data_IF_745623159364
#
_entry.id   IF_745623159364
#
_cell.length_a   1.000
_cell.length_b   1.000
_cell.length_c   1.000
_cell.angle_alpha   90.00
_cell.angle_beta   90.00
_cell.angle_gamma   90.00
#
_symmetry.space_group_name_H-M   'P 1'
#
loop_
_entity.id
_entity.type
_entity.pdbx_description
1 polymer ?
#
# COMPACT_ATOMS: atom_id res chain seq x y z
N UNK A 1 14.97 21.61 -10.25
CA UNK A 1 14.24 19.53 -10.08
C UNK A 1 14.16 19.16 -8.53
N UNK A 2 13.38 19.48 -7.93
CA UNK A 2 13.09 18.55 -6.70
C UNK A 2 13.55 17.31 -6.67
N UNK A 3 14.36 17.06 -5.48
CA UNK A 3 15.14 15.72 -4.67
C UNK A 3 14.45 15.39 -3.96
N UNK A 4 13.79 13.76 -3.40
CA UNK A 4 13.37 13.24 -2.15
C UNK A 4 14.12 11.98 -2.37
N UNK A 5 15.13 12.01 -1.55
CA UNK A 5 15.44 11.26 -0.29
C UNK A 5 14.80 10.16 0.09
N UNK A 6 15.61 8.84 0.22
CA UNK A 6 14.52 7.86 0.95
C UNK A 6 15.95 7.07 1.89
N UNK A 7 15.38 7.36 2.81
CA UNK A 7 16.18 7.22 3.92
C UNK A 7 15.79 5.81 5.06
N UNK A 8 16.29 4.37 4.38
CA UNK A 8 15.61 2.90 4.05
C UNK A 8 16.40 2.07 5.33
N UNK A 9 16.73 2.72 6.45
CA UNK A 9 17.48 2.31 7.91
C UNK A 9 16.61 1.35 8.04
N UNK A 10 15.56 0.93 8.09
CA UNK A 10 14.69 -0.11 9.29
C UNK A 10 13.33 -0.72 8.19
N UNK A 11 14.13 -0.79 7.07
CA UNK A 11 12.85 -1.61 5.84
C UNK A 11 11.54 0.00 5.52
N UNK A 12 11.01 -0.45 5.02
CA UNK A 12 9.56 0.50 4.04
C UNK A 12 8.80 -0.29 4.01
N UNK A 13 7.45 0.14 4.07
CA UNK A 13 6.11 -0.10 3.70
C UNK A 13 5.12 0.37 2.69
N UNK A 14 4.19 0.58 2.07
CA UNK A 14 3.27 0.84 1.35
C UNK A 14 2.90 2.16 1.90
N UNK A 15 2.16 1.68 2.97
CA UNK A 15 1.73 2.87 4.00
C UNK A 15 2.46 3.62 5.02
N UNK A 16 3.94 3.28 5.11
CA UNK A 16 4.95 4.03 5.36
C UNK A 16 5.31 5.33 4.63
N UNK A 17 5.04 4.69 3.33
CA UNK A 17 5.80 5.70 2.44
C UNK A 17 4.67 6.68 2.08
N UNK A 18 3.65 6.47 1.51
CA UNK A 18 2.60 7.30 1.75
C UNK A 18 2.25 8.54 3.19
N UNK A 19 2.50 7.72 4.23
CA UNK A 19 2.20 8.44 5.29
C UNK A 19 3.45 9.99 5.32
N UNK A 20 4.63 9.48 4.99
CA UNK A 20 5.47 10.12 4.79
C UNK A 20 5.35 11.21 3.53
N UNK A 21 4.69 10.60 2.40
CA UNK A 21 4.13 11.30 1.51
C UNK A 21 3.29 12.96 1.94
N UNK A 22 2.70 12.75 2.71
CA UNK A 22 1.27 13.11 3.02
C UNK A 22 2.04 14.17 4.56
N UNK A 23 2.99 13.64 4.82
CA UNK A 23 3.69 14.43 6.00
C UNK A 23 4.54 15.40 5.15
N UNK A 24 5.02 14.89 3.79
CA UNK A 24 5.25 16.54 2.96
C UNK A 24 4.96 17.46 2.47
N UNK A 25 3.47 17.22 2.60
CA UNK A 25 2.62 18.46 2.51
C UNK A 25 1.47 17.70 0.56
N UNK A 26 1.27 16.12 0.50
CA UNK A 26 0.62 16.01 -0.08
C UNK A 26 -0.80 16.11 0.30
N UNK A 27 -1.84 16.43 -0.47
CA UNK A 27 -3.13 17.01 0.33
C UNK A 27 -4.13 15.22 0.29
N UNK A 28 -4.31 15.27 1.42
CA UNK A 28 -5.08 13.38 0.99
C UNK A 28 -6.73 13.39 0.49
N UNK A 29 -7.39 14.23 0.45
CA UNK A 29 -8.45 14.85 -0.42
C UNK A 29 -7.94 14.51 -1.88
N UNK A 30 -6.93 15.41 -1.98
CA UNK A 30 -6.67 14.88 -3.66
C UNK A 30 -6.48 13.95 -4.04
N UNK A 31 -5.39 12.88 -2.78
CA UNK A 31 -4.58 11.47 -3.08
C UNK A 31 -6.16 10.57 -3.42
N UNK A 32 -7.10 10.74 -2.27
CA UNK A 32 -8.44 10.12 -2.48
C UNK A 32 -8.94 10.08 -3.82
N UNK A 33 -9.59 11.43 -4.19
CA UNK A 33 -9.98 11.57 -5.67
C UNK A 33 -9.32 10.98 -6.17
N UNK A 34 -7.78 11.19 -6.72
CA UNK A 34 -6.94 10.78 -7.73
C UNK A 34 -7.40 9.26 -7.61
N UNK A 35 -7.42 8.89 -6.26
CA UNK A 35 -7.46 7.04 -6.34
C UNK A 35 -8.68 6.67 -6.84
N UNK A 36 -9.67 7.17 -6.42
CA UNK A 36 -10.91 7.16 -6.80
C UNK A 36 -11.19 6.84 -8.21
N UNK A 37 -10.09 7.60 -9.58
CA UNK A 37 -10.68 6.66 -10.73
C UNK A 37 -9.86 5.39 -11.25
N UNK A 38 -9.43 4.88 -10.12
CA UNK A 38 -9.40 3.73 -10.11
C UNK A 38 -10.56 2.78 -10.31
N UNK A 39 -12.07 3.47 -9.63
CA UNK A 39 -13.29 2.53 -9.30
C UNK A 39 -13.33 1.71 -8.71
N UNK A 40 -11.81 1.25 -8.18
CA UNK A 40 -11.97 0.55 -6.78
C UNK A 40 -12.76 0.57 -5.95
N UNK A 41 -13.81 -0.03 -5.04
CA UNK A 41 -14.75 0.06 -3.61
C UNK A 41 -14.35 -0.93 -2.77
N UNK A 42 -15.25 -0.47 -1.78
CA UNK A 42 -14.69 -1.40 -0.77
C UNK A 42 -13.86 -1.35 0.32
N UNK A 43 -12.95 -0.29 0.32
CA UNK A 43 -12.19 0.79 1.10
C UNK A 43 -12.64 1.98 1.39
N UNK A 44 -11.74 2.10 2.67
CA UNK A 44 -11.42 3.93 2.51
C UNK A 44 -10.32 3.61 3.62
N UNK A 45 -9.90 5.27 3.20
CA UNK A 45 -8.61 5.55 3.66
C UNK A 45 -8.64 5.98 5.09
N UNK A 46 -7.93 5.79 6.17
CA UNK A 46 -7.54 6.45 7.40
C UNK A 46 -6.55 7.08 7.66
N UNK A 47 -5.88 8.90 7.52
CA UNK A 47 -5.33 9.00 7.84
C UNK A 47 -5.22 10.13 9.59
N UNK A 48 -4.18 9.74 10.05
CA UNK A 48 -3.87 10.44 11.48
C UNK A 48 -2.43 10.38 11.98
N UNK A 49 -2.40 11.32 12.99
CA UNK A 49 -0.81 11.40 13.90
C UNK A 49 -0.98 10.26 14.52
N UNK A 50 0.42 10.06 15.02
CA UNK A 50 0.77 8.87 15.47
C UNK A 50 1.81 9.66 16.08
N UNK A 51 2.41 9.24 17.70
CA UNK A 51 3.43 9.38 18.67
C UNK A 51 3.95 7.84 18.64
N UNK A 52 5.32 7.74 18.29
CA UNK A 52 6.10 6.55 18.93
C UNK A 52 7.14 7.14 19.32
N UNK A 53 7.73 6.44 20.91
CA UNK A 53 8.77 7.07 21.15
C UNK A 53 9.41 8.13 21.12
N UNK A 54 8.82 8.86 21.26
CA UNK A 54 8.53 10.92 21.36
C UNK A 54 9.05 11.27 20.09
N UNK A 55 8.83 10.70 18.60
CA UNK A 55 8.33 11.24 17.23
C UNK A 55 7.21 10.70 16.89
N UNK A 56 6.81 12.02 16.15
CA UNK A 56 5.53 12.07 15.87
C UNK A 56 5.82 11.62 14.47
N UNK A 57 4.47 11.33 13.54
CA UNK A 57 4.80 10.86 12.49
C UNK A 57 3.21 10.61 11.34
N UNK A 58 3.29 10.95 10.59
CA UNK A 58 1.58 10.80 9.50
C UNK A 58 1.66 9.26 9.57
N UNK A 59 0.52 8.59 10.31
CA UNK A 59 0.29 7.12 10.09
C UNK A 59 -1.44 6.83 8.64
N UNK A 60 -0.85 5.65 7.71
CA UNK A 60 -1.83 6.16 6.79
C UNK A 60 -2.19 4.84 7.12
N UNK A 61 -3.43 4.37 6.58
CA UNK A 61 -4.28 3.14 6.64
C UNK A 61 -5.21 2.88 5.29
N UNK A 62 -5.52 2.03 5.12
CA UNK A 62 -6.34 1.07 4.29
C UNK A 62 -7.17 0.14 5.01
N UNK A 63 -8.36 0.50 4.96
CA UNK A 63 -9.34 -0.36 5.98
C UNK A 63 -10.52 -0.90 4.44
N UNK A 64 -10.57 -1.95 4.99
CA UNK A 64 -11.45 -2.92 4.02
C UNK A 64 -12.92 -2.79 4.59
N UNK A 65 -14.02 -2.23 3.89
CA UNK A 65 -15.23 -2.60 4.11
C UNK A 65 -15.99 -3.97 4.85
N UNK A 66 -15.22 -5.12 4.56
CA UNK A 66 -15.82 -6.35 5.24
C UNK A 66 -14.65 -6.49 6.55
N UNK A 67 -13.91 -5.82 6.95
CA UNK A 67 -13.65 -5.95 8.53
C UNK A 67 -14.09 -5.26 9.18
N UNK A 68 -15.52 -5.94 9.61
CA UNK A 68 -16.27 -5.39 10.71
C UNK A 68 -16.57 -4.40 11.60
N UNK A 69 -16.86 -3.59 11.89
CA UNK A 69 -16.80 -2.68 13.30
C UNK A 69 -17.01 -3.34 14.34
N UNK A 70 -15.99 -4.48 14.73
CA UNK A 70 -15.62 -4.95 16.22
C UNK A 70 -15.51 -3.76 16.85
N UNK A 71 -16.34 -2.74 17.59
CA UNK A 71 -15.81 -1.75 18.01
C UNK A 71 -15.09 -2.69 19.97
N UNK A 72 -13.49 -2.70 19.54
CA UNK A 72 -13.03 -2.85 20.79
C UNK A 72 -12.41 -1.42 21.67
N UNK A 73 -14.08 -1.29 22.07
CA UNK A 73 -13.78 -0.75 23.88
C UNK A 73 -12.54 -1.74 24.52
N UNK A 74 -11.68 -1.56 24.67
CA UNK A 74 -10.81 -1.91 25.66
C UNK A 74 -10.82 -1.43 27.26
N UNK A 75 -11.74 -2.36 27.71
CA UNK A 75 -11.75 -1.52 29.37
C UNK A 75 -10.31 -2.80 29.87
N UNK A 76 -10.02 -2.63 30.46
CA UNK A 76 -8.46 -2.99 30.97
C UNK A 76 -9.13 -4.00 32.15
N UNK A 77 -9.21 -5.06 32.47
CA UNK A 77 -9.09 -5.98 33.52
C UNK A 77 -8.46 -6.91 33.72
N UNK A 78 -7.16 -6.57 34.86
CA UNK A 78 -6.20 -7.64 34.75
C UNK A 78 -6.72 -9.21 35.09
N UNK A 79 -5.84 -10.10 34.72
CA UNK A 79 -5.36 -11.48 35.23
C UNK A 79 -4.10 -12.00 34.61
N UNK A 80 -3.49 -12.86 35.16
CA UNK A 80 -2.72 -13.68 34.24
C UNK A 80 -3.05 -15.11 34.18
N UNK A 81 -2.44 -15.48 33.12
CA UNK A 81 -2.52 -16.82 32.33
C UNK A 81 -2.32 -17.36 31.08
N UNK A 82 -1.19 -18.30 31.04
CA UNK A 82 -1.17 -18.79 29.67
C UNK A 82 -0.76 -18.66 27.93
N UNK A 83 0.39 -19.10 27.80
CA UNK A 83 0.22 -19.75 26.32
C UNK A 83 -0.43 -19.89 25.39
N UNK A 84 -0.61 -18.72 24.25
CA UNK A 84 -1.09 -19.02 22.76
C UNK A 84 -0.42 -18.99 21.81
N UNK A 85 -0.19 -20.23 20.97
CA UNK A 85 0.35 -19.84 19.48
C UNK A 85 -1.04 -19.65 18.79
N UNK A 86 -0.38 -17.92 18.44
CA UNK A 86 -1.38 -17.66 17.44
C UNK A 86 -1.05 -17.86 16.00
N UNK A 87 -1.31 -18.95 15.51
CA UNK A 87 -1.16 -19.01 13.87
C UNK A 87 -2.18 -17.71 13.41
N UNK A 88 -1.96 -16.66 12.80
CA UNK A 88 -3.10 -15.81 12.27
C UNK A 88 -3.43 -16.20 11.00
N UNK A 89 -4.23 -17.35 10.79
CA UNK A 89 -4.38 -18.00 9.17
C UNK A 89 -5.65 -16.45 9.00
N UNK A 90 -4.72 -15.62 8.24
CA UNK A 90 -6.26 -14.95 7.12
C UNK A 90 -6.68 -15.62 6.17
N UNK A 91 -7.72 -15.99 6.34
CA UNK A 91 -8.84 -16.09 5.77
C UNK A 91 -8.91 -14.88 4.40
N UNK A 92 -8.48 -15.40 3.55
CA UNK A 92 -8.72 -15.19 2.41
C UNK A 92 -10.22 -15.42 1.14
N UNK A 93 -11.21 -14.47 1.44
CA UNK A 93 -12.34 -14.87 0.50
C UNK A 93 -11.76 -15.12 -0.82
N UNK A 94 -12.40 -16.28 -1.07
CA UNK A 94 -12.35 -16.13 -2.57
C UNK A 94 -12.95 -15.36 -4.12
N UNK A 95 -12.19 -14.19 -4.64
CA UNK A 95 -12.53 -13.02 -5.25
C UNK A 95 -11.70 -12.00 -5.26
N UNK A 96 -10.60 -11.33 -4.21
CA UNK A 96 -9.95 -10.37 -3.90
C UNK A 96 -8.26 -10.55 -4.52
N UNK A 97 -7.70 -12.01 -4.97
CA UNK A 97 -6.55 -11.64 -5.86
C UNK A 97 -6.53 -11.50 -7.01
N UNK A 98 -6.30 -10.12 -7.23
CA UNK A 98 -6.16 -9.78 -9.30
C UNK A 98 -5.20 -10.48 -9.52
N UNK A 99 -4.62 -10.71 -10.65
CA UNK A 99 -3.73 -11.02 -11.57
C UNK A 99 -2.94 -10.00 -12.00
N UNK A 100 -1.87 -10.05 -12.45
CA UNK A 100 -1.12 -8.85 -12.78
C UNK A 100 -1.68 -8.04 -15.00
N UNK A 101 -2.46 -9.17 -15.04
CA UNK A 101 -3.15 -8.68 -15.79
C UNK A 101 -4.66 -7.97 -15.99
N UNK A 102 -5.20 -8.42 -14.79
CA UNK A 102 -6.48 -7.66 -14.16
C UNK A 102 -5.91 -6.27 -13.66
N UNK A 103 -4.86 -6.10 -12.58
CA UNK A 103 -4.70 -4.84 -12.15
C UNK A 103 -3.90 -4.07 -13.22
N UNK A 104 -3.35 -4.14 -13.91
CA UNK A 104 -2.62 -3.80 -15.48
C UNK A 104 -4.05 -3.04 -16.23
N UNK A 105 -5.43 -4.37 -16.30
CA UNK A 105 -6.59 -3.29 -17.26
C UNK A 105 -7.10 -2.85 -16.21
N UNK A 106 -7.22 -2.60 -14.77
CA UNK A 106 -7.74 -1.44 -13.88
C UNK A 106 -6.96 -0.02 -14.17
N UNK A 107 -5.82 -0.47 -14.40
CA UNK A 107 -4.94 1.05 -14.39
C UNK A 107 -4.60 1.36 -15.50
N UNK A 108 -5.27 0.82 -16.58
CA UNK A 108 -4.96 1.44 -17.93
C UNK A 108 -6.59 2.10 -18.39
N UNK A 109 -6.97 1.55 -18.22
CA UNK A 109 -8.74 1.85 -18.10
C UNK A 109 -8.99 3.56 -17.47
N UNK A 110 -8.21 3.54 -16.46
CA UNK A 110 -8.71 4.69 -15.01
C UNK A 110 -8.43 6.18 -16.04
N UNK A 111 -8.80 6.81 -15.34
CA UNK A 111 -8.80 8.50 -15.93
C UNK A 111 -7.57 8.76 -14.97
N UNK A 112 -6.59 7.97 -14.76
CA UNK A 112 -5.53 8.57 -13.91
C UNK A 112 -4.28 9.09 -15.21
N UNK A 113 -3.09 10.01 -14.66
CA UNK A 113 -2.30 10.93 -15.78
C UNK A 113 -1.19 9.10 -16.40
N UNK A 114 -1.34 9.43 -17.23
CA UNK A 114 -0.40 8.58 -17.65
C UNK A 114 0.99 8.64 -17.63
N UNK A 115 1.81 9.49 -16.70
CA UNK A 115 2.83 9.23 -16.01
C UNK A 115 2.50 8.16 -15.00
N UNK A 116 1.46 8.40 -14.10
CA UNK A 116 0.89 7.62 -12.94
C UNK A 116 0.87 6.03 -13.23
N UNK A 117 0.07 5.80 -14.63
CA UNK A 117 -0.56 4.74 -15.19
C UNK A 117 1.03 3.69 -15.41
N UNK A 118 1.64 4.57 -16.56
CA UNK A 118 2.87 3.69 -16.53
C UNK A 118 4.13 3.23 -15.27
N UNK A 119 3.66 4.56 -14.18
CA UNK A 119 5.28 3.78 -13.00
C UNK A 119 4.41 3.24 -12.32
N UNK A 120 2.94 2.76 -11.98
CA UNK A 120 2.30 1.76 -11.24
C UNK A 120 2.39 0.58 -11.97
N UNK A 121 2.28 0.42 -13.20
CA UNK A 121 2.53 -1.00 -14.04
C UNK A 121 3.47 -1.44 -14.21
N UNK A 122 4.69 -0.46 -14.39
CA UNK A 122 6.22 -0.89 -14.20
C UNK A 122 6.37 -1.57 -12.58
N UNK A 123 5.50 -1.02 -11.57
CA UNK A 123 5.94 -1.46 -10.11
C UNK A 123 5.66 -2.85 -10.30
N UNK A 124 4.07 -3.22 -10.49
CA UNK A 124 3.27 -4.31 -10.72
C UNK A 124 4.15 -5.30 -11.70
N UNK A 125 5.16 -5.06 -12.98
CA UNK A 125 5.42 -6.00 -13.40
C UNK A 125 6.83 -6.41 -12.56
N UNK A 126 7.71 -5.87 -12.13
CA UNK A 126 8.43 -5.98 -11.51
C UNK A 126 8.26 -7.28 -10.28
N UNK A 127 7.49 -6.92 -9.75
CA UNK A 127 6.67 -7.97 -9.00
C UNK A 127 6.00 -9.16 -9.16
N UNK A 128 5.62 -9.11 -10.24
CA UNK A 128 5.14 -10.18 -11.07
C UNK A 128 6.54 -11.07 -11.90
N UNK A 129 7.37 -10.39 -12.60
CA UNK A 129 8.40 -10.86 -12.63
C UNK A 129 9.56 -11.99 -11.54
N UNK A 130 9.35 -11.16 -10.45
CA UNK A 130 10.02 -11.76 -9.45
C UNK A 130 9.19 -12.74 -8.61
N UNK A 131 7.92 -13.00 -8.53
CA UNK A 131 6.70 -14.02 -8.36
C UNK A 131 7.07 -15.24 -9.34
N UNK A 132 6.89 -14.99 -10.40
CA UNK A 132 6.97 -15.84 -11.48
C UNK A 132 8.47 -16.47 -11.66
N UNK A 133 9.41 -15.87 -11.32
CA UNK A 133 10.82 -16.64 -11.19
C UNK A 133 11.10 -17.48 -10.08
N UNK A 134 9.67 -17.24 -8.81
CA UNK A 134 9.65 -17.96 -7.71
C UNK A 134 8.63 -19.08 -7.95
N UNK A 135 7.80 -19.20 -8.43
CA UNK A 135 6.86 -20.17 -8.96
C UNK A 135 6.88 -20.72 -10.53
N UNK A 136 7.93 -20.67 -11.25
CA UNK A 136 8.29 -21.39 -12.63
C UNK A 136 7.29 -20.82 -13.70
N UNK A 137 6.63 -19.18 -13.38
CA UNK A 137 5.39 -19.13 -14.52
C UNK A 137 5.91 -17.80 -15.13
N UNK A 138 5.33 -17.86 -16.55
CA UNK A 138 5.48 -16.24 -16.91
C UNK A 138 4.75 -15.07 -16.21
N UNK A 139 5.31 -14.14 -15.93
CA UNK A 139 5.15 -12.79 -15.19
C UNK A 139 3.51 -12.76 -15.90
N UNK A 140 2.81 -12.65 -17.09
CA UNK A 140 1.92 -12.77 -17.63
C UNK A 140 0.66 -13.27 -16.82
N UNK A 141 1.57 -14.49 -16.47
CA UNK A 141 0.55 -15.59 -15.76
C UNK A 141 0.49 -15.62 -14.09
N UNK A 142 0.97 -14.68 -13.42
CA UNK A 142 1.43 -14.69 -11.92
C UNK A 142 0.11 -14.41 -11.28
N UNK A 143 -0.47 -15.20 -10.65
CA UNK A 143 -1.60 -14.54 -9.34
C UNK A 143 -0.92 -14.45 -8.62
N UNK A 144 -1.07 -12.68 -8.04
CA UNK A 144 -0.41 -12.58 -6.89
C UNK A 144 -1.38 -12.51 -5.86
N UNK A 145 -0.54 -13.20 -4.50
CA UNK A 145 -1.19 -14.21 -3.29
C UNK A 145 -1.22 -12.86 -2.23
N UNK A 146 -0.45 -11.71 -2.20
CA UNK A 146 -0.85 -10.67 -1.86
C UNK A 146 -0.99 -9.00 -2.13
N UNK A 147 -0.09 -8.43 -3.32
CA UNK A 147 0.15 -7.79 -4.11
C UNK A 147 -1.30 -7.96 -4.68
N UNK A 148 -2.36 -8.53 -5.05
CA UNK A 148 -3.19 -8.30 -5.48
C UNK A 148 -4.52 -8.18 -4.82
N UNK A 149 -4.14 -7.71 -3.79
CA UNK A 149 -5.16 -6.98 -2.44
C UNK A 149 -5.26 -5.41 -2.90
N UNK A 150 -6.70 -5.48 -2.42
CA UNK A 150 -6.96 -3.88 -2.52
C UNK A 150 -5.81 -2.88 -1.70
N UNK A 151 -5.63 -3.39 -0.82
CA UNK A 151 -4.59 -2.19 0.34
C UNK A 151 -3.01 -2.27 -0.36
N UNK A 152 -2.69 -3.09 -1.27
CA UNK A 152 -1.44 -3.51 -1.73
C UNK A 152 -1.65 -2.31 -3.36
N UNK A 153 -2.39 -2.51 -4.22
CA UNK A 153 -2.92 -1.87 -5.10
C UNK A 153 -3.57 -0.28 -4.60
N UNK A 154 -3.79 0.35 -3.85
CA UNK A 154 -3.93 1.25 -3.20
C UNK A 154 -2.74 2.16 -2.98
N UNK A 155 -1.69 0.93 -1.98
CA UNK A 155 -0.40 1.25 -1.76
C UNK A 155 0.32 2.15 -3.03
N UNK A 156 0.56 1.15 -3.45
CA UNK A 156 1.08 1.25 -5.23
C UNK A 156 0.88 2.15 -5.79
N UNK A 157 -0.48 2.21 -6.23
CA UNK A 157 -0.77 2.91 -6.96
C UNK A 157 -0.98 4.45 -6.54
N UNK A 158 -1.57 4.99 -4.86
CA UNK A 158 -1.28 5.98 -4.62
C UNK A 158 -0.07 6.36 -4.14
N UNK A 159 1.61 5.84 -4.13
CA UNK A 159 2.37 6.05 -4.09
C UNK A 159 3.03 6.93 -5.36
N UNK A 160 2.30 6.48 -6.29
CA UNK A 160 2.95 7.21 -7.73
C UNK A 160 1.82 8.33 -7.81
N UNK A 161 0.46 8.46 -6.95
CA UNK A 161 -0.40 9.59 -7.46
C UNK A 161 0.51 10.69 -6.58
N UNK A 162 0.73 10.09 -5.45
CA UNK A 162 1.74 11.05 -4.53
C UNK A 162 3.01 11.71 -4.82
N UNK A 163 3.27 10.83 -5.85
CA UNK A 163 5.00 11.26 -6.25
C UNK A 163 4.29 12.33 -7.36
N UNK A 164 3.46 12.00 -7.98
CA UNK A 164 3.23 13.18 -9.12
C UNK A 164 2.17 14.43 -9.03
N UNK A 165 1.71 14.43 -7.49
CA UNK A 165 1.17 15.43 -7.10
C UNK A 165 2.48 16.42 -6.21
N UNK A 166 3.31 15.60 -6.21
CA UNK A 166 4.91 16.55 -5.42
C UNK A 166 5.31 16.95 -6.36
N UNK A 167 5.05 16.71 -8.01
CA UNK A 167 5.75 17.10 -8.92
C UNK A 167 7.12 16.39 -9.56
N UNK A 168 7.08 15.47 -9.43
CA UNK A 168 7.61 13.36 -9.98
C UNK A 168 9.09 13.94 -9.65
N UNK A 169 9.37 14.08 -8.36
CA UNK A 169 11.00 14.75 -7.68
C UNK A 169 12.15 13.25 -8.15
N UNK A 170 13.01 14.20 -8.26
CA UNK A 170 14.13 12.48 -8.43
C UNK A 170 13.58 11.71 -7.25
N UNK A 171 13.89 10.59 -7.34
CA UNK A 171 14.10 9.95 -6.33
C UNK A 171 15.05 9.21 -6.16
N UNK A 172 16.21 9.07 -4.80
CA UNK A 172 17.27 8.70 -4.46
C UNK A 172 16.86 7.85 -3.27
N UNK A 173 17.54 6.77 -2.86
CA UNK A 173 16.81 5.94 -1.84
C UNK A 173 18.75 5.54 -1.32
N UNK A 174 18.61 5.70 -0.05
CA UNK A 174 19.99 4.61 0.88
C UNK A 174 19.78 2.67 0.49
N UNK A 175 20.69 2.43 0.75
CA UNK A 175 20.73 0.87 0.65
C UNK A 175 19.54 0.38 1.98
N UNK A 176 18.98 -0.61 1.04
CA UNK A 176 17.46 -1.26 2.10
C UNK A 176 17.77 -2.06 3.09
N UNK A 177 17.63 -1.72 4.08
CA UNK A 177 18.01 -3.05 5.53
C UNK A 177 16.74 -3.16 6.00
N UNK A 178 16.65 -4.63 5.72
CA UNK A 178 15.81 -5.61 6.43
C UNK A 178 15.74 -5.69 7.37
N UNK A 179 14.42 -5.47 8.22
CA UNK A 179 14.39 -5.77 9.52
C UNK A 179 14.74 -7.08 10.08
#
# INVERSE_FOLDING_TARGET
MQTLYLDIFSGLSGDMFLGALLDLGVDIRTLERELGKLGLDGYHLHVGRRHKDSIEGVKFDVHLEQDGDCGHTHTHDSAPGDSHDSSHGHSHTPGENRDFTQIQTLIRTSTLSDWVKEKAIAVFRRVAVAEGKIHGVPSDKVHFHEVGAVDSIVDIVGACIALDLLGRPRVLASAVVEG
#
